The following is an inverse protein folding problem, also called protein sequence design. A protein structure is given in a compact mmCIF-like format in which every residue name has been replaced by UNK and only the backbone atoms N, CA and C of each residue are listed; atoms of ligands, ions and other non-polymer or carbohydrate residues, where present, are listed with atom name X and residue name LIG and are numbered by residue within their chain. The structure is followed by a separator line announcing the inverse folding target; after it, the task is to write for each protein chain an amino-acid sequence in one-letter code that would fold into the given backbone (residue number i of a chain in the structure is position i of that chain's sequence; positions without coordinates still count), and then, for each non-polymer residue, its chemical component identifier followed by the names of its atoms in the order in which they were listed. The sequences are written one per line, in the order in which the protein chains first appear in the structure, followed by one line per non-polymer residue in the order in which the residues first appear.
data_IF_154113322238
#
_entry.id   IF_154113322238
#
_cell.length_a   1.000
_cell.length_b   1.000
_cell.length_c   1.000
_cell.angle_alpha   90.00
_cell.angle_beta   90.00
_cell.angle_gamma   90.00
#
_symmetry.space_group_name_H-M   'P 1'
#
loop_
_entity.id
_entity.type
_entity.pdbx_description
1 polymer ?
#
# COMPACT_ATOMS: atom_id res chain seq x y z
N UNK A 1 23.57 -2.17 -3.07
CA UNK A 1 24.12 -1.74 -4.36
C UNK A 1 23.34 -1.13 -5.56
N UNK A 2 21.80 -1.33 -5.87
CA UNK A 2 21.66 -0.86 -7.18
C UNK A 2 21.00 0.82 -6.88
N UNK A 3 20.64 1.08 -5.25
CA UNK A 3 20.29 2.19 -4.57
C UNK A 3 21.21 3.71 -5.00
N UNK A 4 22.75 3.32 -5.02
CA UNK A 4 23.65 4.28 -5.44
C UNK A 4 24.01 4.01 -6.97
N UNK A 5 23.91 2.90 -7.61
CA UNK A 5 23.90 3.29 -9.11
C UNK A 5 23.33 4.46 -10.07
N UNK A 6 22.32 4.58 -9.62
CA UNK A 6 21.13 6.03 -10.49
C UNK A 6 22.40 6.98 -10.15
N UNK A 7 21.95 7.40 -8.66
CA UNK A 7 22.30 8.81 -8.41
C UNK A 7 23.70 9.05 -8.69
N UNK A 8 24.80 8.23 -8.58
CA UNK A 8 25.56 8.49 -9.21
C UNK A 8 25.95 8.57 -10.61
N UNK A 9 24.98 7.73 -11.42
CA UNK A 9 24.91 8.31 -12.71
C UNK A 9 24.31 9.85 -13.19
N UNK A 10 23.80 9.96 -12.29
CA UNK A 10 22.89 11.21 -12.77
C UNK A 10 23.52 12.31 -12.30
N UNK A 11 24.87 12.32 -11.58
CA UNK A 11 25.53 13.01 -10.86
C UNK A 11 26.33 13.24 -11.99
N UNK A 12 27.21 12.48 -12.56
CA UNK A 12 27.97 12.58 -13.50
C UNK A 12 27.74 13.28 -15.09
N UNK A 13 25.65 12.59 -15.38
CA UNK A 13 25.40 12.94 -16.55
C UNK A 13 23.87 13.73 -16.31
N UNK A 14 24.09 14.96 -15.68
CA UNK A 14 23.04 15.33 -15.19
C UNK A 14 21.77 15.98 -16.52
N UNK A 15 21.72 15.25 -17.74
CA UNK A 15 21.13 15.85 -18.51
C UNK A 15 20.21 14.31 -18.79
N UNK A 16 21.12 13.54 -18.37
CA UNK A 16 20.59 11.67 -18.55
C UNK A 16 18.93 11.55 -18.28
N UNK A 17 18.45 11.08 -18.99
CA UNK A 17 16.85 10.66 -18.84
C UNK A 17 17.11 9.47 -19.05
N UNK A 18 16.77 8.46 -17.90
CA UNK A 18 16.70 7.34 -17.70
C UNK A 18 15.03 6.91 -17.29
N UNK A 19 15.08 5.78 -18.31
CA UNK A 19 13.69 5.22 -18.45
C UNK A 19 13.81 3.36 -18.04
N UNK A 20 12.90 3.45 -17.37
CA UNK A 20 13.20 1.36 -16.81
C UNK A 20 11.78 1.27 -16.40
N UNK A 21 11.28 -0.02 -16.64
CA UNK A 21 10.51 -0.77 -16.29
C UNK A 21 11.02 -1.47 -15.26
N UNK A 22 10.55 -1.58 -14.09
CA UNK A 22 10.58 -2.36 -12.63
C UNK A 22 9.49 -2.93 -11.90
N UNK A 23 9.85 -4.28 -11.91
CA UNK A 23 8.78 -4.48 -11.07
C UNK A 23 9.64 -4.47 -9.29
N UNK A 24 10.96 -4.10 -9.19
CA UNK A 24 11.37 -3.50 -7.99
C UNK A 24 11.02 -2.43 -7.68
N UNK A 25 10.34 -2.05 -6.14
CA UNK A 25 10.04 -0.79 -5.35
C UNK A 25 10.90 -0.12 -4.99
N UNK A 26 12.54 -0.76 -4.54
CA UNK A 26 13.37 -0.19 -4.35
C UNK A 26 14.02 0.93 -5.63
N UNK A 27 13.81 0.41 -6.65
CA UNK A 27 14.17 1.38 -8.47
C UNK A 27 13.35 2.60 -8.00
N UNK A 28 12.14 2.50 -7.91
CA UNK A 28 11.06 3.46 -7.98
C UNK A 28 11.61 4.59 -6.29
N UNK A 29 11.68 4.24 -5.29
CA UNK A 29 12.22 5.16 -3.92
C UNK A 29 13.49 5.33 -4.56
N UNK A 30 14.53 5.02 -5.07
CA UNK A 30 15.79 5.17 -5.14
C UNK A 30 16.18 6.44 -5.68
N UNK A 31 15.45 7.08 -6.44
CA UNK A 31 15.34 8.46 -7.38
C UNK A 31 14.77 9.37 -7.07
N UNK A 32 15.12 10.57 -6.31
CA UNK A 32 14.09 11.76 -6.09
C UNK A 32 14.00 12.12 -7.07
N UNK A 33 12.48 12.93 -7.28
CA UNK A 33 11.69 13.20 -8.35
C UNK A 33 11.43 12.29 -9.71
N UNK A 34 11.77 10.92 -9.03
CA UNK A 34 11.24 10.36 -10.32
C UNK A 34 9.60 10.28 -10.62
N UNK A 35 9.14 10.41 -11.88
CA UNK A 35 7.78 10.10 -12.81
C UNK A 35 7.60 8.76 -12.66
N UNK A 36 6.17 8.12 -12.00
CA UNK A 36 6.08 6.64 -12.11
C UNK A 36 5.09 6.62 -12.79
N UNK A 37 4.91 5.83 -14.01
CA UNK A 37 3.93 5.15 -14.79
C UNK A 37 3.47 3.42 -14.37
N UNK A 38 2.40 3.77 -14.20
CA UNK A 38 1.83 2.73 -13.72
C UNK A 38 1.04 2.40 -15.23
N UNK A 39 0.98 0.69 -15.52
CA UNK A 39 0.33 0.37 -16.56
C UNK A 39 -0.40 -0.70 -16.07
N UNK A 40 -1.81 -0.11 -15.74
CA UNK A 40 -2.82 -1.25 -14.80
C UNK A 40 -3.48 -1.89 -16.19
N UNK A 41 -3.54 -3.49 -16.14
CA UNK A 41 -4.38 -4.24 -16.97
C UNK A 41 -6.00 -4.09 -16.41
N UNK A 42 -6.75 -3.50 -17.93
CA UNK A 42 -8.04 -3.98 -17.40
C UNK A 42 -8.81 -4.96 -18.23
N UNK A 43 -10.22 -5.39 -18.51
CA UNK A 43 -10.43 -6.62 -18.56
C UNK A 43 -9.87 -6.79 -20.39
N UNK A 44 -10.34 -5.87 -21.01
CA UNK A 44 -9.98 -5.38 -23.05
C UNK A 44 -8.91 -4.60 -23.12
N UNK A 45 -8.18 -3.81 -22.23
CA UNK A 45 -7.56 -2.68 -22.62
C UNK A 45 -6.47 -2.89 -21.30
N UNK A 46 -5.16 -1.97 -21.94
CA UNK A 46 -4.75 -1.55 -20.64
C UNK A 46 -4.60 -0.18 -20.33
N UNK A 47 -4.53 0.48 -19.32
CA UNK A 47 -4.08 1.67 -19.76
C UNK A 47 -3.10 2.03 -18.35
N UNK A 48 -2.52 3.42 -19.07
CA UNK A 48 -1.04 4.20 -18.43
C UNK A 48 -1.30 5.09 -17.64
N UNK A 49 -1.39 5.07 -16.05
CA UNK A 49 -1.85 5.90 -15.31
C UNK A 49 -0.37 6.65 -14.65
N UNK A 50 -0.49 7.83 -14.79
CA UNK A 50 0.73 9.08 -14.11
C UNK A 50 0.18 8.86 -12.69
N UNK A 51 0.98 8.07 -11.64
CA UNK A 51 0.96 7.80 -10.02
C UNK A 51 1.60 7.99 -9.62
N UNK A 52 2.73 9.29 -10.06
CA UNK A 52 3.99 9.52 -9.37
C UNK A 52 3.44 10.39 -8.23
N UNK A 53 2.78 11.11 -8.05
CA UNK A 53 2.00 11.55 -6.53
C UNK A 53 1.69 11.25 -5.51
N UNK A 54 1.55 9.75 -5.98
CA UNK A 54 1.45 8.63 -4.71
C UNK A 54 2.56 8.10 -4.73
N UNK A 55 3.17 8.19 -5.22
CA UNK A 55 4.94 7.14 -4.77
C UNK A 55 6.12 8.30 -4.40
N UNK A 56 5.47 9.49 -4.62
CA UNK A 56 6.67 10.73 -4.44
C UNK A 56 6.41 10.76 -2.75
N UNK A 57 5.88 10.93 -1.94
CA UNK A 57 5.80 11.18 -0.44
C UNK A 57 5.20 9.74 0.17
N UNK A 58 5.28 8.54 -0.37
CA UNK A 58 5.17 7.35 0.45
C UNK A 58 6.48 6.83 0.69
N UNK A 59 6.56 6.25 2.01
CA UNK A 59 7.60 5.11 2.19
C UNK A 59 7.60 4.15 1.91
N UNK A 60 8.63 3.38 2.06
CA UNK A 60 9.29 2.09 0.84
C UNK A 60 7.99 0.97 1.26
N UNK A 61 7.36 1.13 2.40
CA UNK A 61 6.32 0.15 3.32
C UNK A 61 5.35 0.29 1.87
N UNK A 62 4.95 1.42 2.23
CA UNK A 62 3.94 2.02 1.51
C UNK A 62 3.62 1.81 -0.23
N UNK A 63 4.71 2.04 -0.47
CA UNK A 63 5.14 1.79 -2.16
C UNK A 63 5.25 0.27 -2.37
N UNK A 64 5.44 -0.84 -1.83
CA UNK A 64 5.57 -2.04 -1.54
C UNK A 64 3.89 -2.64 -1.25
N UNK A 65 3.32 -2.37 -0.78
CA UNK A 65 1.80 -2.34 -0.17
C UNK A 65 0.48 -1.64 -1.15
N UNK A 66 0.96 -1.69 -2.29
CA UNK A 66 0.30 -0.40 -3.42
C UNK A 66 0.30 -1.58 -4.90
N UNK A 67 -0.98 -1.20 -5.14
CA UNK A 67 -1.24 -2.43 -6.44
C UNK A 67 -0.46 -2.22 -7.18
N UNK A 68 0.38 -1.38 -7.55
CA UNK A 68 1.91 -1.15 -8.55
C UNK A 68 2.99 -2.80 -8.06
N UNK A 69 2.68 -3.16 -7.18
CA UNK A 69 3.30 -4.65 -6.39
C UNK A 69 3.06 -5.60 -6.48
N UNK A 70 1.61 -5.70 -6.82
CA UNK A 70 0.43 -6.58 -6.08
C UNK A 70 1.15 -7.47 -4.76
N UNK A 71 1.19 -6.83 -3.67
CA UNK A 71 2.24 -7.66 -2.69
C UNK A 71 0.85 -7.31 -1.73
N UNK A 72 0.25 -8.71 -1.22
CA UNK A 72 -0.65 -8.78 0.05
C UNK A 72 0.00 -8.27 1.23
N UNK A 73 -0.71 -6.90 1.86
CA UNK A 73 0.04 -6.81 3.06
C UNK A 73 0.21 -7.26 3.98
N UNK A 74 -0.83 -8.61 3.98
CA UNK A 74 -0.48 -9.94 5.17
C UNK A 74 -0.27 -10.85 4.85
N UNK A 75 0.05 -11.93 5.41
CA UNK A 75 -0.56 -13.18 5.01
C UNK A 75 -1.69 -13.48 4.64
N UNK A 76 -2.09 -14.44 4.29
CA UNK A 76 -3.05 -15.38 3.66
C UNK A 76 -4.25 -15.61 5.12
N UNK A 77 -3.52 -15.77 6.40
CA UNK A 77 -4.58 -15.88 7.52
C UNK A 77 -4.70 -14.40 7.79
N UNK A 78 -4.20 -13.66 7.45
CA UNK A 78 -4.68 -12.26 8.18
C UNK A 78 -5.77 -11.40 7.00
N UNK A 79 -5.37 -11.52 5.46
CA UNK A 79 -6.38 -11.56 5.05
C UNK A 79 -7.73 -12.12 4.67
N UNK A 80 -7.56 -13.38 5.12
CA UNK A 80 -9.02 -13.85 5.20
C UNK A 80 -9.55 -13.11 6.20
N UNK A 81 -8.87 -13.25 7.03
CA UNK A 81 -9.62 -12.52 8.89
C UNK A 81 -10.61 -11.29 8.26
N UNK A 82 -9.71 -10.25 7.35
CA UNK A 82 -9.97 -8.68 7.00
C UNK A 82 -11.48 -8.92 5.84
N UNK A 83 -11.61 -10.09 4.98
CA UNK A 83 -12.18 -10.20 4.10
C UNK A 83 -13.74 -10.72 5.07
N UNK A 84 -13.55 -11.53 5.65
CA UNK A 84 -14.01 -11.80 7.17
C UNK A 84 -15.10 -10.76 7.74
N UNK A 85 -14.09 -9.96 7.89
CA UNK A 85 -14.69 -8.33 9.03
C UNK A 85 -15.63 -7.86 7.71
N UNK A 86 -14.82 -7.45 6.69
CA UNK A 86 -15.50 -6.89 5.20
C UNK A 86 -16.90 -7.60 5.55
N UNK A 87 -17.08 -9.13 5.38
CA UNK A 87 -18.25 -9.71 4.97
C UNK A 87 -19.42 -9.03 6.67
N UNK A 88 -18.77 -9.49 7.43
CA UNK A 88 -19.31 -8.76 8.96
C UNK A 88 -20.20 -7.56 9.26
N UNK A 89 -19.57 -6.73 8.62
CA UNK A 89 -19.64 -5.47 8.06
C UNK A 89 -20.65 -5.23 7.11
N UNK A 90 -20.81 -5.72 6.11
CA UNK A 90 -22.15 -5.77 5.24
C UNK A 90 -22.88 -6.07 5.28
N UNK A 91 -23.19 -7.39 6.17
CA UNK A 91 -24.40 -7.97 7.07
C UNK A 91 -24.95 -7.58 8.41
N UNK A 92 -24.05 -6.47 8.68
CA UNK A 92 -24.72 -5.97 10.15
C UNK A 92 -24.44 -6.41 11.38
N UNK A 93 -23.19 -7.52 11.08
CA UNK A 93 -22.94 -8.62 12.19
C UNK A 93 -21.69 -7.90 13.07
N UNK A 94 -22.04 -7.27 13.82
CA UNK A 94 -21.14 -6.16 14.18
C UNK A 94 -20.43 -6.87 15.61
N UNK A 95 -20.73 -8.36 16.02
CA UNK A 95 -21.11 -8.75 17.09
C UNK A 95 -19.15 -10.30 16.61
N UNK A 96 -19.75 -10.27 15.28
CA UNK A 96 -18.64 -11.03 14.39
C UNK A 96 -17.43 -10.03 13.70
N UNK A 97 -17.77 -9.05 13.80
CA UNK A 97 -16.99 -7.90 13.33
C UNK A 97 -16.02 -7.84 14.44
N UNK A 98 -16.38 -7.61 16.15
CA UNK A 98 -15.33 -7.26 17.28
C UNK A 98 -14.49 -8.66 17.13
N UNK A 99 -15.35 -9.75 17.38
CA UNK A 99 -14.58 -10.88 17.55
C UNK A 99 -12.90 -11.33 16.47
N UNK A 100 -13.54 -10.37 15.34
CA UNK A 100 -12.25 -11.17 14.09
C UNK A 100 -11.42 -9.59 14.77
N UNK A 101 -11.90 -8.27 14.97
CA UNK A 101 -11.08 -6.81 15.36
C UNK A 101 -10.12 -7.57 16.13
N UNK A 102 -10.35 -8.54 17.61
CA UNK A 102 -9.70 -8.76 18.70
C UNK A 102 -9.08 -9.85 18.40
N UNK A 103 -9.10 -10.72 17.18
CA UNK A 103 -8.41 -11.77 16.63
C UNK A 103 -6.84 -10.91 16.05
N UNK A 104 -7.22 -10.24 14.91
CA UNK A 104 -6.60 -9.41 14.22
C UNK A 104 -5.60 -8.57 15.19
N UNK A 105 -5.82 -7.94 16.03
CA UNK A 105 -4.97 -7.49 17.09
C UNK A 105 -4.23 -7.95 18.12
N UNK A 106 -4.46 -9.75 18.35
CA UNK A 106 -4.08 -10.20 19.05
C UNK A 106 -2.35 -10.54 18.23
N UNK A 107 -3.05 -10.72 16.72
CA UNK A 107 -1.72 -10.96 15.88
C UNK A 107 -0.52 -10.11 15.06
N UNK A 108 -1.03 -9.21 15.51
CA UNK A 108 -1.04 -7.80 15.10
C UNK A 108 -1.15 -6.34 15.95
N UNK A 109 -1.36 -6.37 17.15
CA UNK A 109 -1.59 -5.13 17.89
C UNK A 109 -1.20 -3.80 17.17
N UNK A 110 0.13 -3.14 16.65
CA UNK A 110 0.81 -2.06 16.31
C UNK A 110 -0.14 -1.70 15.03
N UNK A 111 -0.46 -2.77 14.10
CA UNK A 111 -0.75 -2.58 12.56
C UNK A 111 -2.15 -2.66 12.55
N UNK A 112 -3.13 -2.94 13.69
CA UNK A 112 -4.55 -2.59 13.54
C UNK A 112 -5.17 -1.99 15.50
N UNK A 113 -3.92 -1.20 15.78
CA UNK A 113 -4.74 -0.49 16.11
C UNK A 113 -5.35 0.97 16.22
N UNK A 114 -5.30 1.25 14.84
CA UNK A 114 -6.81 2.03 14.29
C UNK A 114 -7.91 1.41 14.59
N UNK A 115 -8.49 0.17 15.05
CA UNK A 115 -9.61 -0.15 15.38
C UNK A 115 -10.42 0.32 16.75
N UNK A 116 -9.06 0.79 17.29
CA UNK A 116 -9.71 1.51 18.72
C UNK A 116 -10.01 2.99 18.39
N UNK A 117 -8.96 3.77 17.68
CA UNK A 117 -9.48 5.47 16.77
C UNK A 117 -10.93 5.22 16.34
N UNK A 118 -11.30 4.49 15.72
CA UNK A 118 -12.52 3.99 14.40
C UNK A 118 -13.74 4.02 16.06
N UNK A 119 -13.40 2.95 16.92
CA UNK A 119 -14.31 2.88 18.45
C UNK A 119 -14.49 3.92 18.88
N UNK A 120 -13.61 5.03 19.22
CA UNK A 120 -13.52 6.46 19.86
C UNK A 120 -14.35 7.58 18.89
N UNK A 121 -14.53 7.16 17.60
CA UNK A 121 -14.91 8.29 16.68
C UNK A 121 -16.35 7.95 16.88
N UNK A 122 -16.93 6.55 16.58
CA UNK A 122 -18.17 6.71 16.49
C UNK A 122 -18.68 6.65 18.02
N UNK A 123 -18.55 6.46 19.43
CA UNK A 123 -18.12 7.19 20.53
C UNK A 123 -18.95 8.79 20.61
N UNK A 124 -17.94 9.46 19.90
CA UNK A 124 -18.17 10.78 19.75
C UNK A 124 -19.32 11.50 18.52
N UNK A 125 -20.04 10.63 17.93
CA UNK A 125 -20.65 11.33 16.89
C UNK A 125 -22.03 10.84 17.29
N UNK A 126 -22.35 9.66 18.56
CA UNK A 126 -23.78 9.30 18.65
C UNK A 126 -24.46 9.66 19.94
N UNK A 127 -23.55 10.95 20.28
CA UNK A 127 -23.44 11.93 21.68
C UNK A 127 -23.81 13.23 20.75
#
# INVERSE_FOLDING_TARGET
MAENFLNTILEIFPNLQIIASTHSPFIVSSVENAKVFVCKSMINNSIIVDETAQYSNKPIEEVLLSDVFNTERFNQEITDLLEERNKAIQSKDYDKKTKIEAQLKSINPTSFSYFDIEKMMQELVEK
#
